data_IF_806239183603
#
_entry.id   IF_806239183603
#
_cell.length_a   1.000
_cell.length_b   1.000
_cell.length_c   1.000
_cell.angle_alpha   90.00
_cell.angle_beta   90.00
_cell.angle_gamma   90.00
#
_symmetry.space_group_name_H-M   'P 1'
#
loop_
_entity.id
_entity.type
_entity.pdbx_description
1 polymer ?
#
# COMPACT_ATOMS: atom_id res chain seq x y z
N UNK A 1 27.70 1.45 11.26
CA UNK A 1 27.55 2.54 12.61
C UNK A 1 26.66 3.13 12.17
N UNK A 2 25.92 3.96 11.37
CA UNK A 2 25.27 5.19 10.87
C UNK A 2 23.93 5.39 12.18
N UNK A 3 23.11 4.32 12.82
CA UNK A 3 22.00 4.32 13.10
C UNK A 3 22.04 5.31 14.35
N UNK A 4 23.04 5.76 14.70
CA UNK A 4 23.16 6.49 16.11
C UNK A 4 23.22 7.46 16.21
N UNK A 5 23.55 8.70 15.07
CA UNK A 5 23.61 10.01 14.51
C UNK A 5 22.10 10.82 14.45
N UNK A 6 21.07 10.01 14.42
CA UNK A 6 20.00 10.29 13.71
C UNK A 6 18.68 10.66 14.86
N UNK A 7 19.30 10.27 16.48
CA UNK A 7 18.60 10.40 17.38
C UNK A 7 18.31 11.85 17.20
N UNK A 8 17.16 12.67 17.38
CA UNK A 8 16.86 13.81 17.58
C UNK A 8 16.85 15.06 15.95
N UNK A 9 17.25 14.21 15.18
CA UNK A 9 17.42 14.83 13.85
C UNK A 9 15.65 15.06 13.37
N UNK A 10 15.45 16.19 13.06
CA UNK A 10 14.12 16.94 12.56
C UNK A 10 14.41 17.22 11.12
N UNK A 11 12.89 16.73 10.72
CA UNK A 11 12.61 17.21 9.15
C UNK A 11 11.23 18.31 8.99
N UNK A 12 11.67 19.17 7.90
CA UNK A 12 10.59 20.12 7.47
C UNK A 12 9.32 19.70 6.91
N UNK A 13 8.00 19.16 7.27
CA UNK A 13 6.89 18.94 6.45
C UNK A 13 6.18 19.90 6.31
N UNK A 14 6.16 19.74 4.79
CA UNK A 14 5.20 20.63 4.29
C UNK A 14 4.18 20.22 3.84
N UNK A 15 2.78 20.78 3.91
CA UNK A 15 1.48 20.44 3.66
C UNK A 15 0.92 21.44 2.42
N UNK A 16 0.66 21.28 1.45
CA UNK A 16 0.04 22.07 0.43
C UNK A 16 -1.51 22.01 0.30
N UNK A 17 -2.09 22.50 0.71
CA UNK A 17 -3.60 22.53 0.83
C UNK A 17 -4.31 23.02 -0.85
N UNK A 18 -3.79 23.27 -1.80
CA UNK A 18 -4.07 23.27 -2.72
C UNK A 18 -4.10 21.91 -3.60
N UNK A 19 -3.38 21.10 -3.47
CA UNK A 19 -2.71 20.25 -3.96
C UNK A 19 -3.23 18.40 -3.82
N UNK A 20 -4.46 17.71 -4.58
CA UNK A 20 -4.96 17.19 -3.91
C UNK A 20 -4.59 15.27 -4.13
N UNK A 21 -3.30 15.26 -5.49
CA UNK A 21 -2.53 14.38 -5.21
C UNK A 21 -1.29 14.05 -4.55
N UNK A 22 -0.96 15.01 -4.14
CA UNK A 22 0.53 14.92 -3.46
C UNK A 22 0.68 15.93 -2.61
N UNK A 23 -0.23 15.93 -1.52
CA UNK A 23 -0.15 17.13 -0.67
C UNK A 23 0.72 17.45 0.38
N UNK A 24 2.14 16.22 0.15
CA UNK A 24 3.00 16.75 1.07
C UNK A 24 4.28 16.70 0.38
N UNK A 25 5.54 17.55 1.36
CA UNK A 25 6.78 17.69 0.53
C UNK A 25 7.29 17.37 1.89
N UNK A 26 8.93 16.58 2.02
CA UNK A 26 9.35 16.56 2.64
C UNK A 26 11.13 17.49 3.05
N UNK A 27 11.38 18.74 3.65
CA UNK A 27 12.83 19.23 3.49
C UNK A 27 13.27 18.56 4.78
N UNK A 28 15.12 18.60 4.14
CA UNK A 28 15.87 18.53 5.38
C UNK A 28 16.28 19.76 6.36
N UNK A 29 15.59 21.02 5.74
CA UNK A 29 15.71 21.59 6.81
C UNK A 29 15.09 23.09 6.04
N UNK A 30 14.47 23.45 6.90
CA UNK A 30 14.00 24.92 6.73
C UNK A 30 14.45 26.44 5.58
N UNK A 31 16.12 25.95 5.64
CA UNK A 31 16.61 27.17 4.68
C UNK A 31 16.24 26.74 3.24
N UNK A 32 16.29 25.16 3.18
CA UNK A 32 16.58 24.87 1.55
C UNK A 32 14.58 24.68 1.15
N UNK A 33 13.89 24.70 2.16
CA UNK A 33 12.61 24.96 1.97
C UNK A 33 12.37 26.13 1.02
N UNK A 34 12.76 27.12 1.73
CA UNK A 34 12.93 28.87 1.52
C UNK A 34 13.64 29.28 0.10
N UNK A 35 15.04 28.58 0.13
CA UNK A 35 15.55 28.72 -1.52
C UNK A 35 14.51 28.33 -2.62
N UNK A 36 13.76 26.65 -1.99
CA UNK A 36 13.06 26.36 -3.29
C UNK A 36 11.88 27.08 -3.30
N UNK A 37 11.22 27.91 -2.04
CA UNK A 37 10.53 28.59 -2.43
C UNK A 37 10.45 29.81 -1.79
N UNK A 38 11.00 31.07 -2.28
CA UNK A 38 11.28 32.42 -1.78
C UNK A 38 10.18 33.40 -1.44
N UNK A 39 8.95 33.00 -1.92
CA UNK A 39 8.06 33.37 -1.35
C UNK A 39 8.06 33.91 0.27
N UNK A 40 8.20 32.87 0.98
CA UNK A 40 8.10 32.56 2.45
C UNK A 40 9.26 32.85 2.99
N UNK A 41 9.22 33.86 3.74
CA UNK A 41 10.44 34.26 4.88
C UNK A 41 10.64 33.65 6.15
N UNK A 42 11.94 32.81 6.17
CA UNK A 42 12.77 31.66 6.76
C UNK A 42 12.56 32.52 8.18
N UNK A 43 12.71 33.90 8.40
CA UNK A 43 12.55 34.72 9.52
C UNK A 43 11.42 34.17 10.62
N UNK A 44 10.37 34.54 9.72
CA UNK A 44 8.84 34.46 10.02
C UNK A 44 8.50 32.71 10.17
N UNK A 45 8.69 32.34 9.61
CA UNK A 45 8.39 31.02 9.53
C UNK A 45 9.43 30.34 10.68
N UNK A 46 10.46 30.34 10.89
CA UNK A 46 11.16 29.86 11.92
C UNK A 46 10.65 30.45 13.34
N UNK A 47 10.65 31.96 13.71
CA UNK A 47 9.81 32.38 14.77
C UNK A 47 8.51 31.33 15.33
N UNK A 48 7.44 31.63 14.16
CA UNK A 48 6.06 30.23 14.62
C UNK A 48 6.62 28.63 14.92
N UNK A 49 7.46 27.89 14.32
CA UNK A 49 8.33 26.80 14.71
C UNK A 49 8.43 26.77 15.99
N UNK A 50 9.43 28.18 16.53
CA UNK A 50 10.15 28.08 17.72
C UNK A 50 8.79 28.52 18.82
N UNK A 51 8.74 29.33 19.10
CA UNK A 51 7.82 29.99 20.36
C UNK A 51 7.24 28.76 21.01
N UNK A 52 6.17 28.20 19.81
CA UNK A 52 5.78 27.04 21.07
C UNK A 52 5.40 25.67 20.09
N UNK A 53 6.58 25.38 19.34
CA UNK A 53 6.13 24.14 18.28
C UNK A 53 5.09 24.09 17.64
N UNK A 54 4.47 24.84 17.38
CA UNK A 54 2.85 25.31 16.64
C UNK A 54 3.47 25.23 15.26
N UNK A 55 2.17 24.47 14.37
CA UNK A 55 2.19 24.80 12.90
C UNK A 55 2.20 25.93 12.40
N UNK A 56 3.21 26.44 11.43
CA UNK A 56 2.98 27.70 10.52
C UNK A 56 1.79 27.25 9.66
N UNK A 57 0.68 27.84 10.00
CA UNK A 57 -0.34 27.65 8.84
C UNK A 57 -1.27 28.71 8.18
N UNK A 58 -1.19 29.06 6.82
CA UNK A 58 -1.21 30.09 5.81
C UNK A 58 -2.92 29.27 5.04
N UNK A 59 -3.06 30.32 4.05
CA UNK A 59 -4.38 29.82 3.33
C UNK A 59 -3.60 28.33 1.98
N UNK A 60 -2.47 29.03 1.78
CA UNK A 60 -1.77 27.68 0.76
C UNK A 60 -0.98 26.27 1.68
N UNK A 61 -0.46 26.90 2.48
CA UNK A 61 0.55 25.52 3.05
C UNK A 61 -0.14 25.29 4.49
N UNK A 62 0.83 24.62 5.24
CA UNK A 62 0.95 24.02 6.77
C UNK A 62 2.07 23.42 6.86
N UNK A 63 3.09 23.83 7.52
CA UNK A 63 4.54 23.58 7.94
C UNK A 63 4.66 23.24 9.05
N UNK A 64 5.25 21.90 9.34
CA UNK A 64 5.68 21.38 10.92
C UNK A 64 6.88 20.79 11.00
N UNK A 65 7.61 20.73 11.84
CA UNK A 65 8.83 20.17 12.40
C UNK A 65 8.95 19.08 12.71
N UNK A 66 8.87 17.76 11.99
CA UNK A 66 8.38 16.17 12.60
C UNK A 66 10.05 15.38 12.74
N UNK A 67 10.32 14.78 14.07
CA UNK A 67 11.49 14.03 14.41
C UNK A 67 11.44 12.87 13.74
N UNK A 68 12.15 12.18 12.96
CA UNK A 68 12.61 10.93 11.96
C UNK A 68 12.08 9.84 12.85
N UNK A 69 11.27 9.28 12.27
CA UNK A 69 11.14 7.71 12.95
C UNK A 69 11.60 6.80 12.24
N UNK A 70 12.88 6.21 13.03
CA UNK A 70 13.73 5.09 12.33
C UNK A 70 12.82 3.90 12.02
N UNK A 71 11.87 3.71 13.88
CA UNK A 71 11.36 2.32 13.40
C UNK A 71 10.32 2.65 13.04
N UNK A 72 9.16 1.77 12.36
CA UNK A 72 7.82 2.16 12.21
C UNK A 72 7.42 1.68 13.63
N UNK A 73 6.03 2.32 14.25
CA UNK A 73 5.35 2.02 15.48
C UNK A 73 4.54 1.08 14.95
N UNK A 74 5.19 0.08 16.08
CA UNK A 74 4.32 -1.14 16.59
C UNK A 74 2.79 -1.07 16.15
N UNK A 75 2.01 -1.13 15.38
CA UNK A 75 0.75 -1.29 15.46
C UNK A 75 0.67 -1.89 16.74
N UNK A 76 -0.27 -1.37 17.39
CA UNK A 76 -0.23 -1.94 19.55
C UNK A 76 -1.58 -2.80 19.16
N UNK A 77 -2.04 -3.10 17.93
CA UNK A 77 -2.88 -3.97 17.81
C UNK A 77 -3.01 -4.83 16.28
N UNK A 78 -2.74 -5.76 16.60
CA UNK A 78 -2.61 -6.61 14.89
C UNK A 78 -4.17 -5.91 14.66
N UNK A 79 -4.53 -5.61 13.16
CA UNK A 79 -5.24 -5.42 12.41
C UNK A 79 -6.14 -6.76 12.13
N UNK A 80 -7.01 -7.18 13.19
CA UNK A 80 -7.76 -8.39 12.88
C UNK A 80 -8.88 -8.72 11.58
N UNK A 81 -7.91 -8.60 10.89
CA UNK A 81 -9.22 -8.59 9.43
C UNK A 81 -10.66 -9.36 9.70
N UNK A 82 -11.45 -8.74 9.92
CA UNK A 82 -12.87 -9.20 10.38
C UNK A 82 -13.31 -10.60 9.28
N UNK A 83 -12.60 -11.67 8.66
CA UNK A 83 -12.62 -12.61 7.93
C UNK A 83 -13.96 -13.27 8.62
N UNK A 84 -15.04 -13.70 8.34
CA UNK A 84 -16.44 -13.96 8.45
C UNK A 84 -16.15 -15.22 7.30
N UNK A 85 -16.79 -16.23 7.95
CA UNK A 85 -17.54 -17.35 6.29
C UNK A 85 -18.72 -16.62 6.06
N UNK A 86 -19.31 -16.34 4.73
CA UNK A 86 -20.32 -16.38 3.91
C UNK A 86 -20.98 -18.03 3.71
N UNK A 87 -21.85 -18.31 4.97
CA UNK A 87 -22.28 -19.61 4.72
C UNK A 87 -23.76 -19.63 3.74
N UNK A 88 -23.36 -20.56 3.23
CA UNK A 88 -25.07 -20.59 2.12
C UNK A 88 -25.36 -22.11 2.88
N UNK A 89 -27.03 -21.94 2.81
CA UNK A 89 -27.71 -22.93 3.84
C UNK A 89 -29.10 -23.57 2.44
N UNK A 90 -28.61 -24.62 1.85
CA UNK A 90 -29.61 -24.85 0.87
C UNK A 90 -29.66 -26.62 0.49
N UNK A 91 -30.89 -26.94 0.13
CA UNK A 91 -30.97 -28.77 0.68
C UNK A 91 -29.92 -28.84 -0.54
N UNK A 92 -29.38 -30.19 -0.49
CA UNK A 92 -28.29 -30.72 -1.06
C UNK A 92 -29.16 -30.94 -2.60
N UNK A 93 -30.17 -30.94 -2.93
CA UNK A 93 -30.81 -31.32 -4.04
C UNK A 93 -31.20 -29.69 -4.88
N UNK A 94 -30.94 -28.75 -4.21
CA UNK A 94 -31.11 -27.53 -4.72
C UNK A 94 -29.84 -26.73 -5.14
N UNK A 95 -28.47 -27.18 -4.27
CA UNK A 95 -27.23 -27.11 -4.20
C UNK A 95 -26.61 -26.58 -5.69
N UNK A 96 -26.70 -27.47 -6.17
CA UNK A 96 -26.11 -27.48 -7.78
C UNK A 96 -24.63 -26.76 -7.70
N UNK A 97 -23.88 -27.33 -7.41
CA UNK A 97 -23.21 -25.73 -6.92
C UNK A 97 -21.88 -26.21 -7.93
N UNK A 98 -21.74 -27.67 -8.48
CA UNK A 98 -20.66 -28.34 -9.97
C UNK A 98 -21.22 -27.52 -10.81
N UNK A 99 -22.84 -27.20 -11.46
CA UNK A 99 -23.26 -26.18 -12.30
C UNK A 99 -22.65 -24.35 -12.31
N UNK A 100 -23.07 -24.16 -10.99
CA UNK A 100 -22.57 -23.01 -10.78
C UNK A 100 -21.18 -22.36 -10.45
N UNK A 101 -20.20 -23.40 -9.94
CA UNK A 101 -19.12 -23.31 -9.93
C UNK A 101 -18.50 -23.32 -11.36
N UNK A 102 -18.84 -24.33 -12.63
CA UNK A 102 -18.52 -24.35 -13.82
C UNK A 102 -19.00 -22.42 -14.58
N UNK A 103 -20.05 -22.22 -14.45
CA UNK A 103 -20.54 -20.86 -15.03
C UNK A 103 -19.58 -19.90 -14.47
N UNK A 104 -19.28 -19.80 -12.87
CA UNK A 104 -18.48 -18.73 -12.45
C UNK A 104 -16.73 -18.89 -12.75
N UNK A 105 -16.17 -20.07 -13.34
CA UNK A 105 -14.74 -20.38 -13.69
C UNK A 105 -15.10 -19.92 -15.09
N UNK A 106 -16.09 -20.31 -16.35
CA UNK A 106 -16.36 -20.11 -17.36
C UNK A 106 -16.61 -18.35 -17.43
N UNK A 107 -17.09 -17.72 -16.93
CA UNK A 107 -16.96 -15.58 -16.56
C UNK A 107 -15.82 -15.53 -16.27
N UNK A 108 -14.75 -16.48 -15.93
CA UNK A 108 -13.84 -15.52 -15.36
C UNK A 108 -12.79 -15.23 -16.50
N UNK A 109 -11.72 -14.42 -16.60
CA UNK A 109 -10.72 -14.15 -17.88
C UNK A 109 -9.93 -15.40 -17.84
N UNK A 110 -9.44 -15.65 -18.90
CA UNK A 110 -8.71 -17.15 -19.58
C UNK A 110 -7.14 -17.32 -18.88
N UNK A 111 -6.87 -16.13 -18.34
CA UNK A 111 -5.51 -15.77 -17.21
C UNK A 111 -5.91 -16.28 -15.97
N UNK A 112 -6.97 -15.78 -15.56
CA UNK A 112 -7.35 -16.53 -14.16
C UNK A 112 -7.90 -17.79 -14.03
N UNK A 113 -8.40 -18.33 -14.96
CA UNK A 113 -8.53 -20.13 -15.12
C UNK A 113 -7.32 -20.75 -15.32
N UNK A 114 -6.36 -20.23 -16.19
CA UNK A 114 -5.20 -21.19 -16.78
C UNK A 114 -4.45 -21.17 -15.17
N UNK A 115 -4.65 -19.88 -14.11
CA UNK A 115 -4.02 -19.78 -12.81
C UNK A 115 -4.13 -20.84 -12.01
N UNK A 116 -5.88 -21.04 -12.13
CA UNK A 116 -6.75 -21.79 -11.18
C UNK A 116 -6.24 -22.98 -11.28
N UNK A 117 -6.34 -23.51 -12.12
CA UNK A 117 -5.98 -24.80 -12.79
C UNK A 117 -4.65 -25.28 -12.60
N UNK A 118 -3.64 -24.30 -12.56
CA UNK A 118 -2.06 -24.85 -12.72
C UNK A 118 -1.85 -24.84 -11.10
N UNK A 119 -2.70 -23.77 -10.38
CA UNK A 119 -2.69 -23.96 -8.45
C UNK A 119 -3.47 -25.35 -8.28
N UNK A 120 -4.66 -25.83 -8.37
CA UNK A 120 -4.88 -27.08 -8.41
C UNK A 120 -3.95 -28.17 -8.48
N UNK A 121 -3.88 -28.41 -9.94
CA UNK A 121 -2.43 -29.26 -10.35
C UNK A 121 -1.58 -29.32 -9.12
N UNK A 122 -1.30 -27.95 -8.91
CA UNK A 122 0.77 -27.93 -8.11
C UNK A 122 0.20 -28.55 -6.87
N UNK A 123 -0.71 -28.92 -6.39
CA UNK A 123 -1.52 -29.06 -4.61
C UNK A 123 -1.46 -30.40 -4.97
N UNK A 124 -1.43 -30.60 -5.74
CA UNK A 124 -1.34 -32.25 -6.29
C UNK A 124 0.02 -33.08 -6.59
N UNK A 125 0.67 -32.33 -7.01
CA UNK A 125 2.42 -32.80 -7.04
C UNK A 125 2.88 -33.06 -5.54
N UNK A 126 4.04 -33.81 -5.37
CA UNK A 126 4.67 -34.22 -4.37
C UNK A 126 5.88 -33.17 -4.51
N UNK A 127 6.35 -32.68 -3.11
CA UNK A 127 7.38 -31.55 -2.56
C UNK A 127 8.17 -32.07 -3.92
N UNK A 128 8.94 -30.92 -4.44
CA UNK A 128 10.05 -30.94 -5.79
C UNK A 128 9.82 -32.03 -6.71
N UNK A 129 8.58 -32.41 -7.20
CA UNK A 129 7.73 -33.16 -8.19
C UNK A 129 7.48 -31.86 -9.33
N UNK A 130 8.25 -32.01 -10.56
CA UNK A 130 7.99 -31.19 -11.42
C UNK A 130 6.38 -31.40 -12.38
N UNK A 131 5.59 -30.69 -12.54
CA UNK A 131 4.39 -30.91 -13.58
C UNK A 131 5.65 -31.79 -15.14
N UNK A 132 5.01 -32.86 -15.29
CA UNK A 132 4.61 -33.46 -16.47
C UNK A 132 4.49 -32.82 -17.72
N UNK A 133 5.00 -32.00 -18.79
CA UNK A 133 5.00 -31.54 -19.92
C UNK A 133 5.28 -32.38 -21.28
N UNK A 134 5.17 -33.34 -20.73
CA UNK A 134 5.19 -34.40 -22.22
C UNK A 134 4.24 -34.14 -22.92
N UNK A 135 2.84 -34.06 -22.54
CA UNK A 135 1.60 -34.16 -23.15
C UNK A 135 1.38 -32.16 -23.53
N UNK A 136 2.20 -31.54 -23.24
CA UNK A 136 1.79 -30.14 -23.35
C UNK A 136 1.46 -29.66 -24.82
N UNK A 137 0.48 -29.80 -25.57
CA UNK A 137 0.22 -29.24 -26.87
C UNK A 137 -0.24 -27.44 -26.90
N UNK A 138 0.68 -26.89 -27.66
CA UNK A 138 0.96 -25.62 -27.86
C UNK A 138 -0.18 -25.38 -28.42
N UNK A 139 -1.16 -24.34 -28.36
CA UNK A 139 -2.13 -23.63 -28.84
C UNK A 139 -2.17 -21.81 -28.74
N UNK A 140 -2.63 -21.25 -30.00
CA UNK A 140 -2.50 -20.42 -30.47
C UNK A 140 -3.80 -19.73 -29.54
N UNK A 141 -3.86 -18.91 -28.68
CA UNK A 141 -5.13 -18.33 -27.78
C UNK A 141 -5.00 -16.64 -28.47
N UNK A 142 -6.01 -16.49 -29.26
CA UNK A 142 -6.89 -15.41 -29.69
C UNK A 142 -7.40 -14.52 -28.50
N UNK A 143 -6.76 -13.38 -28.12
CA UNK A 143 -7.89 -12.67 -27.24
C UNK A 143 -9.00 -12.07 -27.93
#
# INVERSE_FOLDING_TARGET
>A
MEALSIQGKRVVVVFWKNNTENPFEVFSNLKNFCLSYPKFNYNTISNYLSKAKIAYENHEIRIERKNIILKPKLSREPRIRKIAPVLRRVMMKDADDEQHDLEYWLSRPVKERAAAVTSIISQSLKKGQRMDKTKLIKKRMYA
#
